data_IF_176583625313
#
_entry.id   IF_176583625313
#
_cell.length_a   1.000
_cell.length_b   1.000
_cell.length_c   1.000
_cell.angle_alpha   90.00
_cell.angle_beta   90.00
_cell.angle_gamma   90.00
#
_symmetry.space_group_name_H-M   'P 1'
#
loop_
_entity.id
_entity.type
_entity.pdbx_description
1 polymer ?
#
# COMPACT_ATOMS: atom_id res chain seq x y z
N UNK A 1 -62.91 5.00 -12.16
CA UNK A 1 -63.40 4.09 -13.19
C UNK A 1 -62.66 4.41 -14.72
N UNK A 2 -61.95 4.08 -15.44
CA UNK A 2 -61.20 3.78 -16.62
C UNK A 2 -60.04 4.71 -16.54
N UNK A 3 -58.59 4.27 -17.18
CA UNK A 3 -58.40 2.98 -18.03
C UNK A 3 -56.72 3.50 -17.89
N UNK A 4 -55.94 2.17 -18.07
CA UNK A 4 -54.29 1.95 -18.45
C UNK A 4 -53.66 2.34 -19.43
N UNK A 5 -52.29 2.63 -19.28
CA UNK A 5 -51.26 2.71 -20.35
C UNK A 5 -49.99 2.20 -20.13
N UNK A 6 -49.81 0.85 -20.59
CA UNK A 6 -48.43 0.55 -20.33
C UNK A 6 -47.68 0.95 -21.65
N UNK A 7 -46.83 0.81 -21.50
CA UNK A 7 -45.27 0.96 -22.52
C UNK A 7 -44.04 -0.28 -21.76
N UNK A 8 -43.53 -0.89 -22.17
CA UNK A 8 -42.54 -2.01 -22.21
C UNK A 8 -41.84 -1.90 -23.49
N UNK A 9 -40.63 -1.68 -23.56
CA UNK A 9 -39.44 -1.73 -24.62
C UNK A 9 -38.67 -2.40 -24.09
N UNK A 10 -37.96 -3.81 -24.40
CA UNK A 10 -37.02 -5.04 -23.99
C UNK A 10 -35.72 -4.14 -24.98
N UNK A 11 -34.19 -4.53 -24.90
CA UNK A 11 -33.23 -4.21 -25.18
C UNK A 11 -32.55 -5.20 -25.10
N UNK A 12 -31.89 -6.56 -25.37
CA UNK A 12 -30.76 -7.20 -24.48
C UNK A 12 -29.85 -6.92 -26.14
N UNK A 13 -28.68 -7.17 -26.14
CA UNK A 13 -27.46 -7.76 -26.99
C UNK A 13 -26.25 -7.92 -26.24
N UNK A 14 -26.04 -9.36 -26.07
CA UNK A 14 -25.02 -10.22 -26.29
C UNK A 14 -24.51 -10.31 -27.19
N UNK A 15 -22.88 -10.25 -27.00
CA UNK A 15 -21.68 -10.54 -28.16
C UNK A 15 -20.84 -11.49 -27.05
N UNK A 16 -20.35 -12.33 -27.66
CA UNK A 16 -19.25 -13.64 -27.22
C UNK A 16 -18.17 -13.55 -28.57
N UNK A 17 -17.10 -13.80 -27.95
CA UNK A 17 -16.07 -13.82 -29.06
C UNK A 17 -15.10 -14.79 -28.28
N UNK A 18 -14.82 -16.32 -28.32
CA UNK A 18 -13.94 -16.95 -28.28
C UNK A 18 -12.77 -17.06 -29.41
N UNK A 19 -11.37 -17.16 -29.74
CA UNK A 19 -10.53 -17.75 -30.61
C UNK A 19 -9.39 -18.08 -29.88
N UNK A 20 -8.74 -19.31 -29.57
CA UNK A 20 -7.91 -20.72 -30.10
C UNK A 20 -6.40 -20.19 -29.68
N UNK A 21 -6.03 -21.13 -29.14
CA UNK A 21 -4.94 -21.97 -28.85
C UNK A 21 -3.89 -22.76 -30.05
N UNK A 22 -2.69 -22.31 -30.48
CA UNK A 22 -2.24 -23.16 -31.03
C UNK A 22 -0.73 -23.21 -30.35
N UNK A 23 -0.39 -24.69 -30.65
CA UNK A 23 0.78 -25.96 -30.28
C UNK A 23 1.65 -25.63 -31.22
N UNK A 24 2.95 -26.36 -30.89
CA UNK A 24 3.72 -27.56 -31.34
C UNK A 24 4.39 -26.76 -32.57
N UNK A 25 6.14 -27.06 -32.07
CA UNK A 25 7.02 -28.03 -31.58
C UNK A 25 7.61 -28.29 -32.51
N UNK A 26 9.15 -28.93 -32.32
CA UNK A 26 10.07 -29.80 -33.31
C UNK A 26 11.52 -29.83 -32.76
N UNK A 27 12.09 -30.43 -32.58
CA UNK A 27 13.45 -31.19 -32.31
C UNK A 27 14.59 -31.06 -33.28
N UNK A 28 16.28 -30.88 -32.82
CA UNK A 28 16.65 -31.97 -33.39
C UNK A 28 18.11 -31.65 -33.87
N UNK A 29 19.17 -31.79 -32.64
CA UNK A 29 20.21 -32.34 -32.98
C UNK A 29 21.07 -32.40 -34.20
N UNK A 30 22.47 -31.89 -34.25
CA UNK A 30 23.26 -32.71 -35.09
C UNK A 30 24.94 -33.09 -34.58
N UNK A 31 25.17 -34.34 -34.69
CA UNK A 31 26.19 -35.02 -34.39
C UNK A 31 27.26 -35.11 -35.28
N UNK A 32 28.64 -34.59 -34.76
CA UNK A 32 29.65 -35.25 -36.11
C UNK A 32 31.17 -35.77 -34.82
N UNK A 33 31.02 -36.77 -35.38
CA UNK A 33 32.12 -37.29 -34.48
C UNK A 33 33.46 -37.08 -36.33
N UNK A 34 34.42 -36.77 -35.68
CA UNK A 34 35.61 -37.58 -36.22
C UNK A 34 36.90 -37.79 -35.49
N UNK A 35 37.47 -38.88 -35.78
CA UNK A 35 38.81 -39.67 -34.93
C UNK A 35 39.75 -39.60 -35.86
N UNK A 36 40.94 -38.90 -34.96
CA UNK A 36 42.39 -39.24 -35.39
C UNK A 36 43.44 -40.06 -34.43
N UNK A 37 44.06 -40.75 -34.33
CA UNK A 37 44.81 -41.36 -33.37
C UNK A 37 46.98 -41.15 -33.86
N UNK A 38 47.60 -41.50 -32.74
CA UNK A 38 48.43 -41.25 -31.65
C UNK A 38 49.85 -40.60 -32.04
N UNK A 39 50.88 -39.78 -31.39
CA UNK A 39 51.86 -40.14 -31.36
C UNK A 39 52.30 -40.30 -29.92
N UNK A 40 53.13 -40.99 -29.64
CA UNK A 40 54.17 -41.41 -28.60
C UNK A 40 55.52 -40.48 -28.09
N UNK A 41 55.64 -39.52 -27.06
CA UNK A 41 56.78 -39.41 -26.47
C UNK A 41 56.12 -39.09 -25.18
N UNK A 42 57.20 -40.34 -24.34
CA UNK A 42 57.05 -40.31 -22.65
C UNK A 42 57.89 -39.36 -21.98
N UNK A 43 57.40 -39.24 -20.69
CA UNK A 43 58.24 -39.11 -19.59
C UNK A 43 57.55 -37.14 -19.05
N UNK A 44 56.85 -37.42 -17.27
CA UNK A 44 57.29 -37.91 -16.12
C UNK A 44 55.48 -37.77 -15.73
N UNK A 45 55.59 -39.25 -15.10
CA UNK A 45 55.05 -39.03 -13.89
C UNK A 45 54.93 -38.00 -12.61
N UNK A 46 54.24 -36.91 -12.11
CA UNK A 46 53.03 -36.42 -10.75
C UNK A 46 52.13 -36.92 -10.79
N UNK A 47 51.64 -37.76 -9.85
CA UNK A 47 50.54 -38.00 -9.40
C UNK A 47 49.92 -37.15 -8.13
N UNK A 48 49.15 -35.99 -7.95
CA UNK A 48 48.15 -35.20 -7.00
C UNK A 48 47.08 -35.66 -7.15
N UNK A 49 46.33 -36.26 -6.21
CA UNK A 49 44.97 -36.02 -6.13
C UNK A 49 44.30 -34.61 -6.18
N UNK A 50 43.67 -34.34 -7.43
CA UNK A 50 42.69 -33.46 -6.94
C UNK A 50 41.40 -33.71 -6.37
N UNK A 51 41.04 -32.69 -5.74
CA UNK A 51 39.45 -32.98 -5.53
C UNK A 51 38.54 -32.04 -6.07
N UNK A 52 37.43 -32.91 -6.84
CA UNK A 52 36.37 -32.31 -7.51
C UNK A 52 35.77 -32.11 -6.58
N UNK A 53 35.93 -30.19 -6.25
CA UNK A 53 34.81 -29.46 -5.69
C UNK A 53 33.62 -29.46 -6.86
N UNK A 54 32.70 -30.35 -7.03
CA UNK A 54 31.37 -29.78 -7.44
C UNK A 54 30.86 -28.95 -6.33
N UNK A 55 30.56 -27.60 -7.16
CA UNK A 55 30.08 -26.51 -7.01
C UNK A 55 28.72 -27.10 -6.78
N UNK A 56 27.85 -27.73 -6.18
CA UNK A 56 26.37 -27.57 -5.90
C UNK A 56 26.07 -26.12 -5.93
N UNK A 57 25.27 -25.55 -6.83
CA UNK A 57 24.82 -24.30 -7.14
C UNK A 57 23.46 -24.30 -5.84
N UNK A 58 23.81 -23.87 -4.87
CA UNK A 58 22.85 -23.44 -3.66
C UNK A 58 22.18 -22.97 -4.41
N UNK A 59 20.92 -22.71 -4.92
CA UNK A 59 20.44 -21.53 -5.12
C UNK A 59 19.61 -20.94 -3.47
N UNK A 60 20.95 -20.02 -3.07
CA UNK A 60 20.67 -18.35 -2.26
C UNK A 60 19.30 -18.22 -2.05
N UNK A 61 18.33 -18.41 -1.41
CA UNK A 61 17.27 -18.18 -1.11
C UNK A 61 17.50 -16.54 -1.48
N UNK A 62 17.06 -16.18 -2.11
CA UNK A 62 16.83 -14.37 -2.04
C UNK A 62 16.73 -13.83 -0.75
N UNK A 63 17.86 -12.95 -0.43
CA UNK A 63 18.16 -12.42 1.02
C UNK A 63 16.73 -11.66 1.27
N UNK A 64 15.65 -12.17 2.12
CA UNK A 64 14.50 -11.09 2.74
C UNK A 64 15.55 -9.89 3.40
N UNK A 65 15.30 -8.81 3.06
CA UNK A 65 15.86 -7.84 4.02
C UNK A 65 15.64 -7.95 5.30
N UNK A 66 16.49 -7.97 6.11
CA UNK A 66 15.99 -8.44 7.44
C UNK A 66 15.25 -7.09 8.13
N UNK A 67 14.16 -6.82 8.35
CA UNK A 67 13.45 -5.95 9.36
C UNK A 67 13.81 -6.52 10.69
N UNK A 68 14.84 -5.46 11.33
CA UNK A 68 15.26 -5.38 12.90
C UNK A 68 14.02 -5.53 13.65
N UNK A 69 14.50 -6.36 14.83
CA UNK A 69 13.49 -6.39 15.56
C UNK A 69 13.11 -5.26 16.57
N UNK A 70 12.22 -5.50 17.38
CA UNK A 70 11.37 -4.38 17.69
C UNK A 70 11.06 -4.84 19.61
N UNK A 71 12.38 -4.86 20.35
CA UNK A 71 12.08 -4.92 21.69
C UNK A 71 10.66 -4.94 22.31
N UNK A 72 10.24 -6.08 23.16
CA UNK A 72 8.53 -6.06 23.70
C UNK A 72 7.53 -5.82 22.67
N UNK A 73 8.14 -5.42 21.37
CA UNK A 73 6.53 -5.68 20.77
C UNK A 73 7.01 -6.64 18.78
N UNK A 74 7.43 -7.61 19.09
CA UNK A 74 7.54 -8.33 17.77
C UNK A 74 6.83 -8.62 16.84
N UNK A 75 5.15 -8.43 17.14
CA UNK A 75 4.50 -8.13 16.34
C UNK A 75 4.93 -7.32 14.92
N UNK A 76 5.31 -6.14 15.89
CA UNK A 76 5.74 -4.70 14.40
C UNK A 76 6.46 -5.12 13.20
N UNK A 77 7.74 -5.67 13.74
CA UNK A 77 8.54 -6.35 12.81
C UNK A 77 7.97 -7.33 12.08
N UNK A 78 7.06 -8.20 12.39
CA UNK A 78 6.36 -9.60 11.81
C UNK A 78 5.57 -9.03 10.74
N UNK A 79 4.89 -7.68 10.79
CA UNK A 79 3.84 -7.02 10.21
C UNK A 79 4.54 -6.31 8.98
N UNK A 80 5.46 -5.66 9.70
CA UNK A 80 6.18 -4.68 8.33
C UNK A 80 6.97 -5.83 6.85
N UNK A 81 7.25 -6.87 7.54
CA UNK A 81 8.24 -7.94 6.87
C UNK A 81 7.32 -7.87 5.33
N UNK A 82 5.78 -8.40 4.84
CA UNK A 82 5.49 -8.47 4.04
C UNK A 82 5.73 -7.28 2.77
N UNK A 83 5.49 -5.92 3.38
CA UNK A 83 5.60 -4.81 2.97
C UNK A 83 6.77 -4.55 2.88
N UNK A 84 7.98 -4.85 3.58
CA UNK A 84 9.64 -5.14 2.52
C UNK A 84 9.56 -5.74 1.65
N UNK A 85 8.97 -7.10 1.51
CA UNK A 85 9.19 -8.11 0.63
C UNK A 85 8.63 -7.29 -0.51
N UNK A 86 7.48 -6.62 -0.64
CA UNK A 86 6.45 -6.01 -1.53
C UNK A 86 7.56 -4.85 -2.27
N UNK A 87 8.27 -4.09 -1.35
CA UNK A 87 9.01 -3.07 -2.06
C UNK A 87 10.27 -3.58 -2.44
N UNK A 88 11.04 -4.73 -2.12
CA UNK A 88 11.51 -5.10 -2.95
C UNK A 88 11.55 -5.57 -4.12
N UNK A 89 10.24 -5.87 -4.02
CA UNK A 89 9.65 -7.02 -6.28
C UNK A 89 9.45 -5.75 -6.78
N UNK A 90 9.89 -4.24 -6.32
CA UNK A 90 9.97 -3.14 -7.06
C UNK A 90 8.62 -2.62 -7.32
N UNK A 91 7.37 -3.06 -7.48
CA UNK A 91 6.18 -2.83 -7.67
C UNK A 91 5.83 -2.09 -7.00
N UNK A 92 5.79 -0.59 -7.27
CA UNK A 92 5.63 0.64 -6.40
C UNK A 92 4.34 0.88 -6.55
N UNK A 93 3.24 0.59 -7.42
CA UNK A 93 1.98 0.71 -7.64
C UNK A 93 1.29 -0.38 -6.87
N UNK A 94 1.30 -1.53 -7.05
CA UNK A 94 1.03 -2.73 -6.07
C UNK A 94 1.58 -2.05 -4.82
N UNK A 95 2.19 -1.59 -4.29
CA UNK A 95 2.58 -1.30 -3.05
C UNK A 95 1.74 -0.19 -2.71
N UNK A 96 1.49 1.02 -3.53
CA UNK A 96 0.63 2.01 -3.27
C UNK A 96 -1.08 1.40 -3.17
N UNK A 97 -1.06 0.50 -3.78
CA UNK A 97 -3.00 -0.02 -3.71
C UNK A 97 -2.80 -0.83 -2.42
N UNK A 98 -2.06 -1.38 -1.89
CA UNK A 98 -1.93 -2.15 -0.75
C UNK A 98 -2.32 -1.02 0.62
N UNK A 99 -1.44 -0.25 0.23
CA UNK A 99 -1.19 1.20 1.14
C UNK A 99 -2.16 1.72 1.10
N UNK A 100 -3.50 1.85 1.35
CA UNK A 100 -4.87 2.50 0.97
C UNK A 100 -5.03 3.69 1.84
N UNK A 101 -4.68 3.04 2.68
CA UNK A 101 -4.82 4.33 4.70
C UNK A 101 -3.60 5.51 3.68
N UNK A 102 -2.80 5.45 2.80
CA UNK A 102 -2.07 6.46 2.82
C UNK A 102 -2.37 7.02 1.25
N UNK A 103 -2.21 8.44 1.29
CA UNK A 103 -2.92 9.32 0.19
C UNK A 103 -1.73 8.59 -0.97
N UNK A 104 -2.12 8.15 -2.28
CA UNK A 104 -1.54 7.54 -3.42
C UNK A 104 -0.53 8.53 -3.64
N UNK A 105 -0.56 9.62 -3.86
CA UNK A 105 1.18 10.35 -3.89
C UNK A 105 1.77 10.58 -2.93
N UNK A 106 1.10 11.11 -1.82
CA UNK A 106 2.21 10.71 -0.60
C UNK A 106 3.18 9.10 -0.48
N UNK A 107 2.15 8.35 -0.83
CA UNK A 107 2.98 6.63 -0.75
C UNK A 107 4.13 7.00 -1.71
N UNK A 108 3.44 7.52 -2.82
CA UNK A 108 4.48 6.87 -4.31
C UNK A 108 5.83 7.99 -3.72
N UNK A 109 5.64 9.22 -2.98
CA UNK A 109 6.81 10.21 -2.71
C UNK A 109 7.34 9.46 -1.87
N UNK A 110 7.12 9.42 -0.59
CA UNK A 110 7.66 8.04 0.71
C UNK A 110 7.99 6.96 0.20
N UNK A 111 7.87 6.10 -0.67
CA UNK A 111 8.23 4.82 -1.17
C UNK A 111 9.52 5.50 -1.99
N UNK A 112 9.61 6.42 -2.75
CA UNK A 112 10.99 6.39 -4.00
C UNK A 112 12.37 5.68 -3.59
N UNK A 113 13.00 5.93 -2.56
CA UNK A 113 13.96 6.09 -2.04
C UNK A 113 14.10 4.62 -1.40
N UNK A 114 14.09 3.29 -2.10
CA UNK A 114 14.01 1.93 -1.55
C UNK A 114 15.41 1.83 -0.44
N UNK A 115 16.44 2.20 -1.26
CA UNK A 115 18.17 1.77 -0.73
C UNK A 115 17.90 2.32 0.97
N UNK A 116 17.61 4.14 1.21
CA UNK A 116 17.42 4.60 2.19
C UNK A 116 16.50 3.77 3.15
N UNK A 117 15.17 3.39 2.86
CA UNK A 117 14.02 2.61 3.30
C UNK A 117 14.74 1.62 4.09
N UNK A 118 15.56 0.30 3.26
CA UNK A 118 16.00 -0.30 3.30
C UNK A 118 17.30 -0.65 4.53
N UNK A 119 17.82 0.25 4.27
CA UNK A 119 18.83 0.64 5.65
C UNK A 119 18.35 0.63 6.98
N UNK A 120 16.96 1.77 7.16
CA UNK A 120 16.22 1.80 8.03
C UNK A 120 15.63 0.90 8.66
N UNK A 121 14.91 0.14 8.35
CA UNK A 121 14.31 -0.90 8.36
C UNK A 121 15.18 -2.04 8.92
N UNK A 122 16.01 -2.31 8.97
CA UNK A 122 17.75 -3.12 8.90
C UNK A 122 18.13 -2.92 10.67
N UNK A 123 17.83 -1.35 11.27
CA UNK A 123 18.11 -1.10 12.50
C UNK A 123 17.13 -2.21 13.32
N UNK A 124 17.69 -2.15 14.76
CA UNK A 124 16.47 -2.19 15.45
C UNK A 124 15.39 -1.33 16.01
N UNK A 125 13.94 -1.87 16.24
CA UNK A 125 12.85 -0.80 15.90
C UNK A 125 12.77 -0.61 17.16
N UNK A 126 11.97 0.76 17.61
CA UNK A 126 11.72 1.58 19.03
C UNK A 126 10.27 1.53 18.87
N UNK A 127 9.79 0.73 19.89
CA UNK A 127 8.67 0.64 20.51
C UNK A 127 7.77 2.00 20.64
N UNK A 128 7.70 3.29 20.25
CA UNK A 128 7.51 4.71 20.69
C UNK A 128 5.77 4.67 21.04
N UNK A 129 5.45 5.24 21.88
CA UNK A 129 4.14 5.79 21.71
C UNK A 129 2.86 5.36 21.17
N UNK A 130 3.08 6.45 19.78
CA UNK A 130 2.30 6.16 18.96
C UNK A 130 2.36 5.35 17.57
N UNK A 131 3.73 5.11 17.67
CA UNK A 131 4.15 4.54 16.52
C UNK A 131 5.40 3.77 16.77
N UNK A 132 5.41 2.32 15.71
CA UNK A 132 6.66 1.87 16.19
C UNK A 132 8.14 2.52 15.03
N UNK A 133 9.52 2.95 15.45
CA UNK A 133 9.79 3.59 14.15
C UNK A 133 11.34 2.49 14.29
N UNK A 134 11.61 2.40 12.34
CA UNK A 134 13.16 2.26 12.59
C UNK A 134 13.56 3.58 12.06
N UNK A 135 15.43 3.55 12.34
CA UNK A 135 15.62 5.01 12.60
C UNK A 135 17.35 4.98 11.72
N UNK A 136 16.74 4.64 10.10
CA UNK A 136 18.00 4.52 9.24
C UNK A 136 18.74 6.23 9.51
N UNK A 137 20.34 6.15 8.34
CA UNK A 137 20.71 7.38 8.56
C UNK A 137 20.00 8.89 8.05
N UNK A 138 19.38 8.21 7.12
CA UNK A 138 18.97 8.92 5.75
C UNK A 138 17.39 9.14 6.08
N UNK A 139 15.95 8.03 6.40
CA UNK A 139 15.18 7.78 6.65
C UNK A 139 14.54 7.43 8.19
N UNK A 140 13.64 7.81 8.30
CA UNK A 140 12.57 6.90 9.51
C UNK A 140 11.81 7.08 9.01
N UNK A 141 11.56 5.10 9.40
CA UNK A 141 10.43 4.28 8.82
C UNK A 141 9.39 4.48 10.30
N UNK A 142 7.96 4.93 9.85
CA UNK A 142 7.00 4.79 11.29
C UNK A 142 5.79 3.91 10.73
N UNK A 143 5.56 2.95 11.64
CA UNK A 143 4.17 2.43 11.84
C UNK A 143 3.22 2.39 12.23
N UNK A 144 2.09 2.71 12.70
CA UNK A 144 1.11 2.92 13.43
C UNK A 144 0.85 1.88 13.80
N UNK A 145 0.14 1.68 15.04
CA UNK A 145 -0.82 0.45 15.62
C UNK A 145 -1.72 -0.46 14.83
N UNK A 146 -2.75 0.77 14.33
CA UNK A 146 -3.76 -0.50 13.16
C UNK A 146 -3.24 -0.76 12.68
N UNK A 147 -1.98 -0.15 11.63
CA UNK A 147 -1.50 -1.05 10.77
C UNK A 147 -0.73 -2.44 11.17
N UNK A 148 0.19 -2.26 12.08
CA UNK A 148 0.31 -3.30 12.96
C UNK A 148 -0.72 -4.57 12.76
N UNK A 149 -1.73 -3.82 13.67
CA UNK A 149 -2.64 -5.12 13.81
C UNK A 149 -3.61 -5.62 12.50
N UNK A 150 -2.81 -4.67 11.61
CA UNK A 150 -3.80 -5.64 10.04
C UNK A 150 -2.49 -6.86 9.85
N UNK A 151 -1.49 -7.18 10.03
CA UNK A 151 -0.42 -7.94 9.59
C UNK A 151 0.15 -7.35 8.27
N UNK A 152 -0.35 -6.26 7.94
CA UNK A 152 0.30 -6.11 6.33
C UNK A 152 0.82 -3.90 7.24
N UNK A 153 1.54 -3.88 7.87
CA UNK A 153 1.81 -2.80 8.14
C UNK A 153 2.53 -1.56 6.96
N UNK A 154 1.88 -0.77 6.73
CA UNK A 154 1.75 0.49 5.45
C UNK A 154 2.87 1.71 6.94
N UNK A 155 3.87 1.57 6.32
CA UNK A 155 4.58 2.58 6.91
C UNK A 155 4.55 3.71 6.17
N UNK A 156 4.59 5.17 7.00
CA UNK A 156 5.25 6.66 6.99
C UNK A 156 6.64 6.48 6.82
N UNK A 157 7.01 7.00 5.51
CA UNK A 157 9.07 7.52 6.02
C UNK A 157 8.85 9.12 5.23
N UNK A 158 9.95 9.43 6.68
CA UNK A 158 10.08 10.92 6.56
C UNK A 158 11.66 10.98 6.89
N UNK A 159 12.87 12.80 5.97
CA UNK A 159 13.93 12.16 6.41
C UNK A 159 14.29 11.82 8.28
N UNK A 160 15.41 11.34 8.17
CA UNK A 160 15.81 11.67 9.93
C UNK A 160 15.89 12.96 10.53
N UNK A 161 15.66 12.91 11.67
CA UNK A 161 15.60 14.03 12.86
C UNK A 161 13.95 14.65 12.32
N UNK A 162 13.27 14.49 11.32
CA UNK A 162 12.12 15.57 10.61
C UNK A 162 11.32 14.50 12.04
N UNK A 163 10.21 15.47 11.93
CA UNK A 163 8.66 15.38 12.39
C UNK A 163 7.96 14.62 11.39
N UNK A 164 7.16 13.53 11.37
CA UNK A 164 6.01 12.95 10.46
C UNK A 164 5.18 13.91 10.38
N UNK A 165 5.18 14.94 9.61
CA UNK A 165 4.10 15.37 9.16
C UNK A 165 3.23 15.06 8.36
N UNK A 166 2.01 15.42 8.38
CA UNK A 166 0.56 15.24 7.36
C UNK A 166 0.08 16.39 6.80
N UNK A 167 -0.01 16.45 5.52
CA UNK A 167 -0.27 17.48 4.30
C UNK A 167 -1.55 17.45 4.01
N UNK A 168 -1.46 18.49 3.37
CA UNK A 168 -2.95 19.23 2.82
C UNK A 168 -3.85 17.70 2.27
N UNK A 169 -2.96 16.66 1.20
CA UNK A 169 -3.50 15.64 0.14
C UNK A 169 -3.72 14.83 1.84
N UNK A 170 -2.67 14.54 2.55
CA UNK A 170 -3.62 13.53 3.87
C UNK A 170 -4.87 13.96 4.23
N UNK A 171 -4.89 15.26 4.71
CA UNK A 171 -6.45 15.72 5.42
C UNK A 171 -7.59 15.89 3.92
N UNK A 172 -7.04 15.81 2.72
CA UNK A 172 -8.14 15.99 1.35
C UNK A 172 -8.44 14.33 1.67
N UNK A 173 -7.97 13.55 1.64
CA UNK A 173 -7.92 12.13 1.32
C UNK A 173 -8.36 11.32 2.71
N UNK A 174 -8.16 11.51 3.89
CA UNK A 174 -8.87 10.84 4.97
C UNK A 174 -10.80 11.52 4.97
N UNK A 175 -10.50 13.13 4.40
CA UNK A 175 -12.45 13.21 4.08
C UNK A 175 -12.69 12.68 2.72
N UNK A 176 -11.67 12.30 1.52
CA UNK A 176 -12.32 11.44 0.80
C UNK A 176 -12.61 9.92 1.33
N UNK A 177 -11.54 9.18 1.96
CA UNK A 177 -12.11 8.00 2.74
C UNK A 177 -13.74 7.87 3.49
N UNK A 178 -13.70 9.18 4.14
CA UNK A 178 -14.89 9.24 5.03
C UNK A 178 -16.24 9.28 4.39
N UNK A 179 -16.21 10.18 2.94
CA UNK A 179 -17.28 10.35 2.55
C UNK A 179 -17.80 8.91 1.71
N UNK A 180 -16.31 8.29 1.29
CA UNK A 180 -16.09 6.94 0.56
C UNK A 180 -16.93 5.65 1.40
N UNK A 181 -16.94 6.00 2.41
CA UNK A 181 -17.48 4.85 3.78
C UNK A 181 -18.86 5.68 3.43
N UNK A 182 -19.05 6.49 3.57
CA UNK A 182 -21.06 7.17 4.41
C UNK A 182 -21.27 6.69 2.80
N UNK A 183 -21.31 7.07 1.91
CA UNK A 183 -22.17 6.90 0.56
C UNK A 183 -21.54 4.88 0.22
N UNK A 184 -21.37 3.80 1.26
CA UNK A 184 -20.92 3.05 0.81
C UNK A 184 -20.39 2.46 -0.67
N UNK A 185 -19.35 3.46 -0.72
CA UNK A 185 -18.32 2.74 -1.93
C UNK A 185 -17.03 3.08 -1.08
N UNK A 186 -16.50 2.35 0.32
CA UNK A 186 -15.19 2.53 0.79
C UNK A 186 -14.05 1.98 -0.06
N UNK A 187 -13.11 2.83 -0.02
CA UNK A 187 -11.74 2.74 -0.77
C UNK A 187 -10.83 1.30 -0.64
N UNK A 188 -11.65 0.76 0.57
CA UNK A 188 -10.97 -0.42 0.76
C UNK A 188 -11.88 -0.89 1.59
N UNK A 189 -12.56 -2.74 1.40
CA UNK A 189 -13.79 -3.37 2.43
C UNK A 189 -13.50 -3.17 3.98
N UNK A 190 -12.11 -2.93 4.33
CA UNK A 190 -11.03 -3.28 5.25
C UNK A 190 -11.30 -1.61 6.03
N UNK A 191 -12.26 -0.98 5.43
CA UNK A 191 -11.90 0.59 5.89
C UNK A 191 -13.04 0.72 6.51
N UNK A 192 -12.93 0.53 7.60
CA UNK A 192 -14.35 0.82 9.03
C UNK A 192 -13.66 1.78 10.04
N UNK A 193 -14.51 2.24 10.66
CA UNK A 193 -14.33 2.79 11.78
C UNK A 193 -13.89 2.44 13.08
N UNK A 194 -13.99 1.20 12.80
CA UNK A 194 -13.26 0.34 14.07
C UNK A 194 -11.75 0.15 14.01
N UNK A 195 -11.59 -0.59 12.54
CA UNK A 195 -9.88 -0.61 12.16
C UNK A 195 -9.46 0.57 12.28
N UNK A 196 -9.63 1.37 11.04
CA UNK A 196 -9.12 2.89 11.10
C UNK A 196 -10.09 3.69 10.94
N UNK A 197 -9.98 4.34 12.54
CA UNK A 197 -11.07 5.65 12.91
C UNK A 197 -10.41 6.75 12.03
N UNK A 198 -11.51 7.29 11.73
CA UNK A 198 -11.68 8.71 10.82
C UNK A 198 -12.03 9.74 11.65
N UNK A 199 -13.09 9.64 12.83
CA UNK A 199 -13.51 10.46 13.30
C UNK A 199 -12.87 10.27 14.77
N UNK A 200 -12.35 11.94 15.00
CA UNK A 200 -11.86 12.60 16.30
C UNK A 200 -12.59 12.16 17.62
N UNK A 201 -11.58 10.94 18.11
CA UNK A 201 -12.76 10.21 19.67
C UNK A 201 -13.08 11.77 20.26
N UNK A 202 -14.08 11.88 21.03
CA UNK A 202 -14.99 12.96 21.92
C UNK A 202 -14.96 14.01 20.80
N UNK A 203 -14.84 14.17 19.87
CA UNK A 203 -15.29 15.34 18.59
C UNK A 203 -16.70 15.77 18.79
N UNK A 204 -16.82 17.08 18.10
CA UNK A 204 -18.35 17.26 17.77
C UNK A 204 -19.23 16.23 17.17
N UNK A 205 -18.23 15.88 15.73
CA UNK A 205 -18.58 14.96 14.74
C UNK A 205 -18.69 13.27 15.77
N UNK A 206 -18.04 12.88 16.32
CA UNK A 206 -18.67 11.73 16.97
C UNK A 206 -19.59 12.09 18.09
N UNK A 207 -20.50 12.84 18.60
CA UNK A 207 -21.08 13.21 19.22
C UNK A 207 -22.56 13.51 18.19
N UNK A 208 -22.56 13.70 16.98
CA UNK A 208 -23.09 13.78 15.91
C UNK A 208 -22.78 12.93 14.79
N UNK A 209 -22.68 11.72 14.86
CA UNK A 209 -22.35 10.93 13.26
C UNK A 209 -23.44 10.93 12.17
N UNK A 210 -24.36 11.47 12.60
CA UNK A 210 -25.60 11.99 11.34
C UNK A 210 -25.62 12.52 10.32
N UNK A 211 -25.01 13.18 10.27
CA UNK A 211 -24.79 15.24 10.03
C UNK A 211 -24.42 14.98 8.58
N UNK A 212 -24.42 14.15 7.87
CA UNK A 212 -24.06 13.51 6.47
C UNK A 212 -25.47 12.78 5.55
N UNK A 213 -26.41 12.55 6.56
CA UNK A 213 -27.21 11.49 6.23
C UNK A 213 -28.19 11.84 5.14
N UNK A 214 -28.38 11.17 4.37
CA UNK A 214 -28.67 11.34 2.86
C UNK A 214 -28.10 12.04 1.99
N UNK A 215 -26.48 11.55 2.29
CA UNK A 215 -25.51 11.87 0.91
C UNK A 215 -25.35 10.87 0.25
N UNK A 216 -25.42 11.37 -1.24
CA UNK A 216 -25.37 10.16 -2.22
C UNK A 216 -24.17 10.22 -3.28
N UNK A 217 -23.68 11.41 -3.33
CA UNK A 217 -22.15 12.12 -3.87
C UNK A 217 -21.73 12.50 -3.49
N UNK A 218 -20.53 12.93 -3.78
CA UNK A 218 -18.85 13.64 -3.73
C UNK A 218 -18.20 14.05 -4.71
N UNK A 219 -17.86 15.39 -4.66
CA UNK A 219 -16.96 15.73 -5.88
C UNK A 219 -15.40 15.19 -4.99
N UNK A 220 -14.20 16.16 -6.13
CA UNK A 220 -13.24 15.94 -5.41
C UNK A 220 -12.89 17.32 -4.40
N UNK A 221 -12.49 16.66 -2.57
CA UNK A 221 -12.22 17.64 -2.32
C UNK A 221 -10.97 18.70 -2.41
N UNK A 222 -11.17 20.02 -1.90
CA UNK A 222 -10.38 21.01 -1.66
C UNK A 222 -9.24 21.17 -0.25
N UNK A 223 -8.81 21.24 0.27
CA UNK A 223 -7.72 21.40 1.41
C UNK A 223 -6.96 22.31 1.09
N UNK A 224 -7.20 22.86 2.47
CA UNK A 224 -6.11 24.46 2.93
C UNK A 224 -6.24 23.90 4.46
N UNK A 225 -4.62 23.97 4.70
CA UNK A 225 -4.04 23.77 6.17
C UNK A 225 -4.18 25.31 6.41
N UNK A 226 -4.55 25.09 7.96
CA UNK A 226 -5.36 26.12 9.14
C UNK A 226 -4.06 26.44 10.01
N UNK A 227 -3.56 25.29 10.18
CA UNK A 227 -1.92 24.86 10.86
C UNK A 227 -1.39 23.80 10.83
N UNK A 228 -0.54 23.43 11.88
CA UNK A 228 0.97 22.27 11.69
C UNK A 228 -0.22 21.11 12.12
N UNK A 229 -1.18 21.70 12.34
CA UNK A 229 -2.20 20.41 13.09
C UNK A 229 -3.43 20.15 12.84
N UNK A 230 -4.06 21.38 12.14
CA UNK A 230 -5.35 21.11 11.52
C UNK A 230 -5.57 21.70 10.01
N UNK A 231 -6.48 21.12 10.08
CA UNK A 231 -6.69 21.39 8.12
C UNK A 231 -8.30 21.47 8.05
N UNK A 232 -8.88 22.56 7.31
CA UNK A 232 -10.08 22.68 6.73
C UNK A 232 -10.38 21.60 5.21
N UNK A 233 -10.92 20.85 4.80
CA UNK A 233 -11.69 20.31 3.73
C UNK A 233 -13.01 21.05 2.85
N UNK A 234 -12.90 21.20 1.72
CA UNK A 234 -14.63 21.46 1.86
C UNK A 234 -14.72 20.91 0.25
N UNK A 235 -15.77 20.27 0.37
CA UNK A 235 -16.03 19.18 -0.85
C UNK A 235 -17.42 19.81 -0.93
N UNK A 236 -17.80 19.72 -2.55
CA UNK A 236 -19.04 19.70 -2.88
C UNK A 236 -19.80 18.12 -2.55
N UNK A 237 -20.96 18.31 -2.21
CA UNK A 237 -21.85 16.99 -1.70
C UNK A 237 -23.16 17.24 -2.41
N UNK A 238 -23.84 16.10 -2.81
CA UNK A 238 -24.86 15.54 -3.32
C UNK A 238 -25.73 14.90 -2.78
N UNK A 239 -26.65 15.49 -2.29
CA UNK A 239 -27.69 14.86 -1.08
C UNK A 239 -28.56 13.86 -2.43
N UNK A 240 -29.87 12.87 -1.56
CA UNK A 240 -30.76 12.42 -1.66
C UNK A 240 -31.67 13.40 -2.76
N UNK A 241 -32.18 14.35 -2.47
CA UNK A 241 -32.55 14.94 -3.19
C UNK A 241 -32.15 16.00 -4.59
N UNK A 242 -30.65 15.64 -4.84
CA UNK A 242 -30.10 15.89 -6.16
C UNK A 242 -29.64 17.29 -5.73
N UNK A 243 -29.91 17.91 -4.60
CA UNK A 243 -28.87 19.08 -4.33
C UNK A 243 -27.48 19.09 -4.04
N UNK A 244 -26.81 20.10 -4.61
CA UNK A 244 -24.97 20.05 -4.48
C UNK A 244 -24.97 21.39 -3.91
N UNK A 245 -23.82 21.05 -2.64
CA UNK A 245 -23.44 22.31 -1.59
C UNK A 245 -22.08 22.18 -0.92
N UNK A 246 -21.32 22.84 -1.03
CA UNK A 246 -20.23 22.62 -0.24
C UNK A 246 -20.40 22.67 1.05
N UNK A 247 -19.20 21.51 1.54
CA UNK A 247 -19.21 21.38 2.97
C UNK A 247 -17.93 20.97 3.44
N UNK A 248 -17.50 21.76 4.40
CA UNK A 248 -16.65 21.94 5.28
C UNK A 248 -16.33 20.87 6.26
N UNK A 249 -14.86 20.51 6.13
CA UNK A 249 -14.74 19.57 7.16
C UNK A 249 -13.49 19.89 8.03
N UNK A 250 -13.45 20.11 9.32
CA UNK A 250 -12.68 19.87 10.10
C UNK A 250 -11.94 19.35 10.37
N UNK A 251 -10.88 19.27 10.83
CA UNK A 251 -10.02 17.70 10.75
C UNK A 251 -8.54 18.48 11.78
N UNK A 252 -8.13 17.54 12.48
CA UNK A 252 -6.83 17.48 13.35
C UNK A 252 -6.19 16.03 13.65
N UNK A 253 -4.78 16.47 13.54
CA UNK A 253 -3.50 15.49 13.52
C UNK A 253 -3.94 14.65 15.10
N UNK A 254 -3.87 13.40 15.09
CA UNK A 254 -3.79 12.29 15.90
C UNK A 254 -2.60 11.26 15.78
N UNK A 255 -3.17 10.43 16.61
CA UNK A 255 -2.17 9.30 16.65
C UNK A 255 -1.99 8.17 15.35
N UNK A 256 -3.52 8.61 14.79
CA UNK A 256 -3.86 8.18 13.48
C UNK A 256 -3.25 8.74 12.05
N UNK A 257 -3.14 10.01 12.02
CA UNK A 257 -3.28 11.42 11.57
C UNK A 257 -4.03 12.21 11.73
N UNK A 258 -4.61 12.66 10.36
CA UNK A 258 -5.84 13.42 10.22
C UNK A 258 -7.14 12.74 10.72
N UNK A 259 -7.60 13.26 11.87
CA UNK A 259 -9.16 12.69 11.90
C UNK A 259 -9.99 13.84 12.17
N UNK A 260 -11.24 13.85 11.25
CA UNK A 260 -12.91 14.67 11.27
C UNK A 260 -12.70 15.06 12.77
N UNK A 261 -13.03 16.35 12.99
CA UNK A 261 -13.26 17.07 14.53
C UNK A 261 -14.80 17.62 14.27
N UNK A 262 -14.88 17.82 13.04
CA UNK A 262 -16.93 18.26 12.54
C UNK A 262 -16.77 18.39 11.47
N UNK A 263 -17.89 18.87 11.34
CA UNK A 263 -19.00 19.07 9.70
C UNK A 263 -19.23 20.47 9.67
N UNK A 264 -19.22 21.46 8.74
CA UNK A 264 -19.95 22.69 8.09
C UNK A 264 -20.47 23.10 7.10
N UNK A 265 -22.02 22.62 7.08
CA UNK A 265 -22.70 22.85 5.87
C UNK A 265 -23.16 24.78 5.64
#
# INVERSE_FOLDING_TARGET
>A
MAKSGAGVVWGAAAIVVCSVLTACGGSDQHAGHTTVTPNPSRALTSTAPQPSSTIDRTTTPAATAPVGEVPGNPAAAAALRPWVADLLAGDLDTLVRKCWTIEPGNARAMYADEDAILAAVAEPGIDGQFAVLWKGPAVTVSVKRTEIASGYACPRVAPTGSAMNYNEADAAYAVHRYLSRFIGKPVNPADTEGAYPLVCPGSVLANNPGRLTGTTAFAAPTATRTDLGTAEVTVPVTNSSNVTQPVTFLLAVASEGYCLTDIRV
#
